data_IF_249153999434
#
_entry.id   IF_249153999434
#
_cell.length_a   1.000
_cell.length_b   1.000
_cell.length_c   1.000
_cell.angle_alpha   90.00
_cell.angle_beta   90.00
_cell.angle_gamma   90.00
#
_symmetry.space_group_name_H-M   'P 1'
#
loop_
_entity.id
_entity.type
_entity.pdbx_description
1 polymer ?
#
# COMPACT_ATOMS: atom_id res chain seq x y z
N UNK A 1 7.47 12.67 0.38
CA UNK A 1 6.73 14.28 0.90
C UNK A 1 6.98 14.44 2.44
N UNK A 2 7.22 15.68 2.72
CA UNK A 2 7.32 16.01 4.03
C UNK A 2 6.40 17.91 3.70
N UNK A 3 5.19 17.16 4.98
CA UNK A 3 3.98 18.68 5.36
C UNK A 3 4.38 18.98 6.42
N UNK A 4 4.62 20.19 6.91
CA UNK A 4 4.60 21.62 7.79
C UNK A 4 3.19 21.54 8.48
N UNK A 5 3.11 20.78 9.18
CA UNK A 5 1.56 20.65 10.02
C UNK A 5 1.89 21.25 12.07
N UNK A 6 1.59 22.51 12.05
CA UNK A 6 1.35 23.37 13.24
C UNK A 6 2.93 22.91 14.39
N UNK A 7 2.48 21.80 14.49
CA UNK A 7 3.96 21.19 15.95
C UNK A 7 4.37 19.85 15.38
N UNK A 8 4.34 19.58 14.06
CA UNK A 8 4.81 18.14 13.74
C UNK A 8 4.84 18.47 12.02
N UNK A 9 6.02 17.70 11.40
CA UNK A 9 6.29 17.28 10.39
C UNK A 9 5.17 15.64 9.76
N UNK A 10 4.67 15.92 8.85
CA UNK A 10 3.88 14.80 8.32
C UNK A 10 4.59 14.48 7.11
N UNK A 11 5.02 13.21 7.21
CA UNK A 11 5.72 12.57 6.19
C UNK A 11 5.24 11.27 5.49
N UNK A 12 5.37 11.45 4.62
CA UNK A 12 4.80 10.21 3.02
C UNK A 12 5.65 9.85 2.45
N UNK A 13 6.51 8.30 2.66
CA UNK A 13 6.85 7.75 1.72
C UNK A 13 6.22 6.97 0.60
N UNK A 14 6.59 7.13 -0.85
CA UNK A 14 6.40 6.35 -1.60
C UNK A 14 6.88 5.73 -2.40
N UNK A 15 6.35 4.49 -2.33
CA UNK A 15 7.28 2.64 -2.96
C UNK A 15 6.76 2.61 -4.01
N UNK A 16 7.31 2.08 -5.11
CA UNK A 16 6.56 1.74 -6.09
C UNK A 16 7.81 -0.04 -6.41
N UNK A 17 6.86 -0.89 -6.47
CA UNK A 17 7.08 -2.61 -6.20
C UNK A 17 7.30 -2.90 -7.81
N UNK A 18 8.25 -3.02 -8.75
CA UNK A 18 8.22 -2.62 -10.14
C UNK A 18 8.48 -3.83 -10.68
N UNK A 19 8.42 -5.35 -9.71
CA UNK A 19 8.43 -6.51 -10.03
C UNK A 19 7.36 -7.01 -10.06
N UNK A 20 6.45 -6.29 -9.98
CA UNK A 20 4.84 -7.29 -10.15
C UNK A 20 4.32 -6.58 -11.57
N UNK A 21 3.18 -6.81 -12.02
CA UNK A 21 2.72 -6.30 -13.18
C UNK A 21 0.88 -6.63 -12.84
N UNK A 22 0.27 -5.42 -12.98
CA UNK A 22 0.47 -4.18 -12.87
C UNK A 22 1.31 -4.00 -11.37
N UNK A 23 2.33 -2.56 -11.49
CA UNK A 23 3.69 -2.04 -10.72
C UNK A 23 2.47 -1.39 -9.35
N UNK A 24 3.09 -2.02 -8.55
CA UNK A 24 2.38 -1.84 -6.46
C UNK A 24 2.95 -0.59 -6.30
N UNK A 25 1.94 0.46 -6.12
CA UNK A 25 2.69 1.72 -5.36
C UNK A 25 1.72 1.63 -4.05
N UNK A 26 2.46 1.94 -3.03
CA UNK A 26 1.91 2.12 -1.37
C UNK A 26 2.50 3.13 -1.05
N UNK A 27 2.14 4.20 0.00
CA UNK A 27 2.14 5.04 1.09
C UNK A 27 2.69 4.84 2.18
N UNK A 28 3.79 4.95 3.51
CA UNK A 28 4.23 4.58 4.00
C UNK A 28 4.06 6.44 4.64
N UNK A 29 3.18 6.09 5.94
CA UNK A 29 3.04 7.37 6.58
C UNK A 29 3.70 7.73 7.71
N UNK A 30 4.53 8.87 8.31
CA UNK A 30 4.87 9.38 9.40
C UNK A 30 4.78 10.01 9.71
N UNK A 31 4.45 10.55 11.21
CA UNK A 31 4.34 12.06 12.00
C UNK A 31 5.95 12.14 13.12
N UNK A 32 6.60 13.27 12.63
CA UNK A 32 7.38 13.42 13.55
C UNK A 32 6.80 15.17 14.59
N UNK A 33 7.24 14.64 15.33
CA UNK A 33 6.89 15.93 16.61
C UNK A 33 8.17 17.12 16.07
N UNK A 34 7.46 17.95 16.18
CA UNK A 34 8.60 19.40 15.22
C UNK A 34 8.24 20.28 15.89
N UNK A 35 9.49 21.40 16.82
CA UNK A 35 9.03 22.44 17.63
C UNK A 35 8.55 23.63 16.78
N UNK A 36 8.12 24.78 17.35
CA UNK A 36 7.14 25.73 16.74
C UNK A 36 8.42 26.59 16.45
N UNK A 37 9.53 26.98 17.02
CA UNK A 37 10.69 27.63 16.98
C UNK A 37 10.94 26.60 15.59
N UNK A 38 11.06 26.43 14.36
CA UNK A 38 11.64 25.93 13.72
C UNK A 38 13.06 25.72 13.73
N UNK A 39 13.64 24.56 13.45
CA UNK A 39 14.85 24.23 14.31
C UNK A 39 15.24 23.03 12.61
N UNK A 40 16.66 23.69 11.83
CA UNK A 40 17.24 23.32 11.05
C UNK A 40 17.95 21.64 11.71
N UNK A 41 18.38 21.48 12.43
CA UNK A 41 19.29 20.64 13.30
C UNK A 41 18.25 19.38 14.00
N UNK A 42 17.12 19.72 13.92
CA UNK A 42 15.68 18.81 14.48
C UNK A 42 14.97 18.28 12.78
N UNK A 43 15.08 19.17 11.92
CA UNK A 43 14.52 18.98 10.59
C UNK A 43 15.56 18.01 9.92
N UNK A 44 17.29 18.12 9.82
CA UNK A 44 17.86 17.01 9.56
C UNK A 44 18.25 15.98 10.09
N UNK A 45 17.70 15.70 11.62
CA UNK A 45 17.96 14.29 11.89
C UNK A 45 16.71 14.10 11.56
N UNK A 46 14.82 14.27 11.39
CA UNK A 46 13.87 13.98 10.98
C UNK A 46 14.79 13.46 9.14
N UNK A 47 15.26 13.84 8.13
CA UNK A 47 15.28 13.88 6.86
C UNK A 47 16.11 12.75 6.82
N UNK A 48 17.16 12.58 7.61
CA UNK A 48 18.27 12.12 7.66
C UNK A 48 17.85 10.25 8.02
N UNK A 49 16.90 10.26 8.63
CA UNK A 49 15.93 9.28 9.46
C UNK A 49 14.79 8.48 8.29
N UNK A 50 14.42 9.36 7.17
CA UNK A 50 13.79 8.88 6.24
C UNK A 50 14.42 8.87 5.19
N UNK A 51 15.80 8.94 4.92
CA UNK A 51 16.44 8.78 3.79
C UNK A 51 17.47 7.70 4.10
N UNK A 52 18.01 7.35 5.13
CA UNK A 52 18.72 6.84 5.47
C UNK A 52 18.34 4.59 5.46
N UNK A 53 19.30 4.06 4.57
CA UNK A 53 18.62 3.09 3.89
C UNK A 53 17.59 2.39 3.14
N UNK A 54 17.05 3.90 2.36
CA UNK A 54 16.25 3.77 1.49
C UNK A 54 16.79 5.00 0.10
N UNK A 55 16.55 4.19 -1.31
CA UNK A 55 16.78 5.27 -2.86
C UNK A 55 15.67 6.00 -2.63
N UNK A 56 15.76 7.36 -1.88
CA UNK A 56 14.95 8.76 -2.48
C UNK A 56 15.84 9.63 -3.89
N UNK A 57 14.78 9.61 -4.75
CA UNK A 57 14.86 10.35 -5.78
C UNK A 57 14.56 11.67 -5.57
N UNK A 58 13.69 12.44 -5.24
CA UNK A 58 12.63 13.39 -5.13
C UNK A 58 12.24 13.59 -3.36
N UNK A 59 12.22 14.42 -3.32
CA UNK A 59 11.79 14.84 -2.31
C UNK A 59 10.44 16.35 -2.43
N UNK A 60 9.75 16.52 -1.82
CA UNK A 60 8.41 17.49 -1.92
C UNK A 60 8.42 17.66 -0.67
N UNK A 61 8.31 19.26 -0.35
CA UNK A 61 8.57 19.90 0.81
C UNK A 61 7.24 20.95 0.50
N UNK A 62 6.09 20.71 1.20
CA UNK A 62 4.93 20.97 1.38
C UNK A 62 4.60 22.05 2.56
N UNK A 63 4.03 23.31 2.57
CA UNK A 63 3.92 24.34 3.59
C UNK A 63 4.66 26.11 3.24
N UNK A 64 3.92 26.51 4.03
CA UNK A 64 4.77 27.89 3.40
C UNK A 64 5.95 28.38 4.31
N UNK A 65 5.78 27.65 5.48
CA UNK A 65 6.87 27.55 6.93
C UNK A 65 8.10 26.78 6.34
N UNK A 66 8.66 25.74 5.39
CA UNK A 66 9.45 25.31 4.46
C UNK A 66 10.01 27.15 4.14
N UNK A 67 11.36 27.28 4.70
CA UNK A 67 11.72 28.38 3.98
C UNK A 67 13.67 28.29 4.33
N UNK A 68 14.29 28.49 3.07
CA UNK A 68 16.15 28.36 3.20
C UNK A 68 16.47 29.44 4.21
N UNK A 69 15.44 29.92 4.94
CA UNK A 69 16.35 31.02 6.07
C UNK A 69 16.62 30.35 7.15
N UNK A 70 15.52 29.19 7.74
CA UNK A 70 16.25 28.18 8.55
C UNK A 70 16.60 27.30 8.61
N UNK A 71 16.22 26.19 7.26
CA UNK A 71 16.37 24.56 6.27
C UNK A 71 17.88 24.50 5.97
N UNK A 72 18.48 25.44 6.03
CA UNK A 72 20.14 25.77 5.00
C UNK A 72 20.50 24.24 5.13
N UNK A 73 21.17 24.02 6.16
CA UNK A 73 22.26 22.01 6.40
C UNK A 73 21.10 20.99 6.09
N UNK A 74 19.63 21.00 6.25
CA UNK A 74 18.94 20.02 5.83
C UNK A 74 18.21 19.87 4.41
N UNK A 75 18.34 21.13 4.24
CA UNK A 75 18.10 21.86 2.34
C UNK A 75 19.27 21.02 1.44
N UNK A 76 21.10 21.19 1.91
CA UNK A 76 21.80 20.79 1.43
C UNK A 76 22.00 19.39 1.66
N UNK A 77 21.28 18.55 2.55
CA UNK A 77 21.50 17.27 2.88
C UNK A 77 20.27 16.55 1.48
N UNK A 78 19.20 17.26 2.15
CA UNK A 78 18.10 16.65 1.19
C UNK A 78 18.86 16.95 -0.50
N UNK A 79 19.40 18.39 -1.09
CA UNK A 79 19.57 18.08 -2.09
C UNK A 79 20.98 16.97 -2.82
N UNK A 80 21.45 16.30 -1.74
CA UNK A 80 22.77 15.81 -2.09
C UNK A 80 22.40 14.13 -3.08
N UNK A 81 22.07 14.47 -4.36
CA UNK A 81 21.57 13.09 -5.48
C UNK A 81 20.42 13.24 -5.32
N UNK A 82 19.29 14.18 -4.76
CA UNK A 82 18.04 14.07 -5.51
C UNK A 82 17.54 15.44 -5.64
N UNK A 83 16.14 15.05 -6.03
CA UNK A 83 15.93 16.35 -6.56
C UNK A 83 14.76 17.05 -5.48
N UNK A 84 14.77 18.17 -5.20
CA UNK A 84 14.00 18.93 -3.84
C UNK A 84 13.07 20.15 -4.47
N UNK A 85 11.55 19.49 -4.37
CA UNK A 85 10.58 20.70 -4.54
C UNK A 85 10.00 21.12 -3.84
N UNK A 86 9.58 22.65 -3.87
CA UNK A 86 8.82 23.27 -2.56
C UNK A 86 7.78 23.41 -3.50
N UNK A 87 6.58 23.68 -2.73
CA UNK A 87 5.34 23.99 -3.12
C UNK A 87 3.83 23.67 -2.50
N UNK A 88 2.55 24.34 -2.54
CA UNK A 88 1.97 24.58 -1.77
C UNK A 88 0.39 23.39 -2.35
N UNK A 89 0.43 23.59 -4.05
CA UNK A 89 -0.62 22.89 -4.86
C UNK A 89 0.31 21.41 -5.33
N UNK A 90 0.32 20.29 -4.24
CA UNK A 90 0.50 19.39 -4.85
C UNK A 90 -0.53 18.30 -4.70
N UNK A 91 -1.17 18.34 -3.33
CA UNK A 91 -2.73 18.06 -3.52
C UNK A 91 -3.69 18.45 -4.92
N UNK A 92 -3.87 19.58 -4.74
CA UNK A 92 -4.91 19.91 -6.18
C UNK A 92 -4.34 19.56 -7.01
N UNK A 93 -2.98 19.63 -7.19
CA UNK A 93 -2.75 19.25 -9.20
C UNK A 93 -3.35 17.47 -9.16
N UNK A 94 -2.37 16.66 -7.64
CA UNK A 94 -3.16 15.51 -7.54
C UNK A 94 -4.44 15.08 -7.59
N UNK A 95 -5.30 15.48 -7.30
CA UNK A 95 -6.71 16.16 -7.50
C UNK A 95 -6.88 15.93 -8.89
N UNK A 96 -6.53 17.05 -9.38
CA UNK A 96 -6.92 17.15 -11.28
C UNK A 96 -6.08 15.60 -11.74
N UNK A 97 -4.94 15.29 -11.50
CA UNK A 97 -4.90 14.35 -12.74
C UNK A 97 -5.33 12.71 -11.93
N UNK A 98 -5.78 12.85 -10.85
CA UNK A 98 -6.59 11.79 -10.65
C UNK A 98 -7.80 11.59 -11.27
N UNK A 99 -8.54 12.72 -11.79
CA UNK A 99 -10.18 13.05 -12.44
C UNK A 99 -9.59 12.82 -13.86
N UNK A 100 -8.75 12.97 -14.32
CA UNK A 100 -7.99 12.65 -15.42
C UNK A 100 -7.99 11.22 -15.89
N UNK A 101 -6.89 10.44 -14.69
CA UNK A 101 -6.82 9.19 -15.15
C UNK A 101 -8.15 8.16 -14.94
N UNK A 102 -9.60 8.62 -14.21
CA UNK A 102 -10.65 8.31 -14.01
C UNK A 102 -11.29 8.75 -15.69
N UNK A 103 -11.07 9.66 -16.04
CA UNK A 103 -12.54 9.80 -17.41
C UNK A 103 -11.42 9.30 -18.53
N UNK A 104 -9.55 9.44 -18.52
CA UNK A 104 -9.34 9.10 -19.53
C UNK A 104 -7.82 8.37 -19.25
N UNK A 105 -8.19 6.92 -19.01
CA UNK A 105 -7.47 5.89 -18.47
C UNK A 105 -5.97 6.10 -19.36
N UNK A 106 -4.94 6.39 -18.81
CA UNK A 106 -3.56 6.20 -19.45
C UNK A 106 -3.24 4.69 -19.44
N UNK A 107 -1.90 4.72 -19.98
CA UNK A 107 -1.20 3.17 -19.84
C UNK A 107 -0.54 3.19 -18.69
N UNK A 108 -0.08 4.35 -18.35
CA UNK A 108 0.91 4.55 -16.99
C UNK A 108 0.05 4.04 -15.89
N UNK A 109 -1.78 4.90 -15.90
CA UNK A 109 -2.40 4.46 -14.92
C UNK A 109 -2.52 3.51 -14.83
N UNK A 110 -3.04 2.20 -15.92
CA UNK A 110 -3.37 1.26 -15.77
C UNK A 110 -2.36 0.00 -15.64
N UNK A 111 -1.14 0.34 -15.88
CA UNK A 111 -0.16 -0.58 -15.29
C UNK A 111 -0.13 0.01 -13.72
N UNK A 112 -0.58 0.74 -13.25
CA UNK A 112 -0.21 0.89 -12.08
C UNK A 112 -1.27 0.67 -10.74
N UNK A 113 -1.24 0.05 -9.87
CA UNK A 113 -2.21 -0.24 -8.22
C UNK A 113 -1.79 0.64 -7.32
N UNK A 114 -2.16 1.90 -6.82
CA UNK A 114 -1.89 2.37 -6.03
C UNK A 114 -3.10 1.27 -4.62
N UNK A 115 -2.02 1.14 -3.87
CA UNK A 115 -2.79 0.44 -2.48
C UNK A 115 -2.81 2.03 -1.26
N UNK A 116 -3.85 2.54 -1.29
CA UNK A 116 -4.12 3.38 -0.38
C UNK A 116 -4.86 2.61 0.75
N UNK A 117 -4.86 3.27 2.11
CA UNK A 117 -5.74 2.87 3.40
C UNK A 117 -7.12 2.52 2.62
N UNK A 118 -7.59 2.55 2.11
CA UNK A 118 -8.97 2.00 1.15
C UNK A 118 -8.77 0.94 0.92
N UNK A 119 -7.80 0.74 0.73
CA UNK A 119 -7.79 -0.90 -0.35
C UNK A 119 -7.08 -2.04 0.07
N UNK A 120 -7.56 -3.25 -0.30
CA UNK A 120 -6.84 -4.50 0.34
C UNK A 120 -5.70 -4.81 -0.33
N UNK A 121 -4.96 -4.95 0.99
CA UNK A 121 -3.24 -5.02 0.49
C UNK A 121 -2.72 -6.23 0.12
N UNK A 122 -3.68 -7.58 0.28
CA UNK A 122 -3.05 -8.76 -0.07
C UNK A 122 -4.09 -9.61 -0.97
N UNK A 123 -3.65 -10.27 -1.85
CA UNK A 123 -4.35 -11.57 -2.42
C UNK A 123 -4.91 -12.43 -1.15
N UNK A 124 -6.00 -12.74 -1.12
CA UNK A 124 -6.74 -14.14 -0.89
C UNK A 124 -7.12 -15.03 -1.20
N UNK A 125 -6.73 -16.04 -1.28
CA UNK A 125 -6.82 -17.29 -2.08
C UNK A 125 -6.41 -19.16 -1.81
N UNK A 126 -6.89 -19.97 -2.56
CA UNK A 126 -6.35 -21.44 -2.39
C UNK A 126 -5.88 -22.10 -3.64
N UNK A 127 -5.36 -22.89 -3.02
CA UNK A 127 -5.27 -24.34 -3.99
C UNK A 127 -6.45 -25.14 -4.40
N UNK A 128 -6.70 -25.04 -5.95
CA UNK A 128 -7.56 -25.75 -6.31
C UNK A 128 -7.53 -26.79 -6.97
N UNK A 129 -8.13 -28.11 -7.14
CA UNK A 129 -7.99 -28.70 -8.35
C UNK A 129 -9.07 -28.54 -9.42
N UNK A 130 -8.68 -28.04 -10.44
CA UNK A 130 -9.80 -28.42 -11.81
C UNK A 130 -9.62 -29.54 -13.02
N UNK A 131 -10.18 -30.00 -13.22
CA UNK A 131 -10.59 -31.42 -14.35
C UNK A 131 -8.59 -32.27 -13.81
N UNK A 132 -8.51 -31.75 -13.02
CA UNK A 132 -7.81 -32.93 -12.01
C UNK A 132 -6.26 -32.24 -11.65
N UNK A 133 -5.90 -31.03 -12.70
CA UNK A 133 -4.56 -30.07 -12.51
C UNK A 133 -4.90 -29.32 -11.11
N UNK A 134 -3.45 -28.61 -10.65
CA UNK A 134 -3.63 -28.20 -9.10
C UNK A 134 -3.99 -26.29 -10.18
N UNK A 135 -4.45 -25.98 -9.42
CA UNK A 135 -4.72 -24.10 -10.04
C UNK A 135 -4.65 -23.34 -8.46
N UNK A 136 -4.82 -22.17 -8.64
CA UNK A 136 -5.25 -21.34 -7.70
C UNK A 136 -6.25 -20.55 -8.22
N UNK A 137 -7.21 -20.18 -7.03
CA UNK A 137 -8.42 -19.56 -7.28
C UNK A 137 -8.03 -18.53 -6.20
N UNK A 138 -8.61 -17.07 -6.76
CA UNK A 138 -8.76 -15.91 -6.17
C UNK A 138 -10.03 -15.86 -4.88
N UNK A 139 -9.76 -15.72 -4.17
CA UNK A 139 -11.28 -15.69 -3.41
C UNK A 139 -11.79 -13.38 -3.50
N UNK A 140 -10.39 -13.06 -3.26
CA UNK A 140 -10.28 -11.95 -2.68
C UNK A 140 -8.79 -11.37 -3.65
N UNK A 141 -9.28 -10.55 -4.33
CA UNK A 141 -8.27 -9.93 -5.13
C UNK A 141 -7.45 -8.15 -3.97
N UNK A 142 -5.92 -8.24 -4.35
CA UNK A 142 -5.55 -6.99 -3.94
C UNK A 142 -6.10 -5.71 -4.55
N UNK A 143 -6.20 -4.78 -4.14
CA UNK A 143 -6.57 -3.60 -4.51
C UNK A 143 -7.84 -2.95 -5.10
N UNK A 144 -8.75 -3.65 -4.64
CA UNK A 144 -10.10 -3.70 -4.14
C UNK A 144 -10.87 -3.28 -3.22
N UNK A 145 -11.73 -1.98 -2.74
CA UNK A 145 -11.94 -1.39 -1.51
C UNK A 145 -12.08 -2.26 -0.75
N UNK A 146 -11.29 -2.31 1.06
CA UNK A 146 -11.80 -3.33 1.90
C UNK A 146 -13.03 -3.51 2.09
N UNK A 147 -13.98 -2.72 2.30
CA UNK A 147 -15.48 -2.28 2.27
C UNK A 147 -16.00 -2.82 0.96
N UNK A 148 -15.74 -3.36 -0.01
CA UNK A 148 -16.29 -3.90 -1.23
C UNK A 148 -15.94 -4.75 -1.19
N UNK A 149 -14.58 -5.56 -0.29
CA UNK A 149 -14.47 -6.77 -0.56
C UNK A 149 -14.91 -8.11 0.37
N UNK A 150 -16.01 -8.19 -0.98
CA UNK A 150 -16.87 -9.62 -0.32
C UNK A 150 -16.96 -10.86 -1.67
N UNK A 151 -16.52 -12.44 -0.98
CA UNK A 151 -17.18 -12.94 -2.30
C UNK A 151 -17.55 -13.88 -1.94
N UNK A 152 -18.53 -14.83 -2.60
CA UNK A 152 -18.80 -16.02 -2.32
C UNK A 152 -18.72 -17.19 -2.99
N UNK A 153 -18.06 -18.40 -3.00
CA UNK A 153 -17.64 -19.54 -4.16
C UNK A 153 -18.09 -20.76 -3.68
N UNK A 154 -18.65 -21.67 -4.54
CA UNK A 154 -18.94 -23.13 -3.81
C UNK A 154 -18.07 -23.56 -4.21
N UNK A 155 -17.38 -24.79 -3.25
CA UNK A 155 -16.43 -26.11 -3.43
C UNK A 155 -16.75 -27.46 -3.44
N UNK A 156 -16.03 -28.37 -3.71
CA UNK A 156 -15.88 -29.73 -3.39
C UNK A 156 -14.67 -29.99 -2.33
N UNK A 157 -14.78 -30.39 -1.01
CA UNK A 157 -13.26 -30.79 -0.36
C UNK A 157 -13.95 -32.39 -0.72
N UNK A 158 -12.65 -33.08 -1.37
CA UNK A 158 -12.36 -34.23 -2.03
C UNK A 158 -11.98 -35.15 -1.08
N UNK A 159 -10.75 -34.85 -0.13
CA UNK A 159 -9.84 -35.47 0.86
C UNK A 159 -9.72 -34.24 2.07
N UNK A 160 -9.66 -34.59 3.03
CA UNK A 160 -8.91 -34.27 3.85
C UNK A 160 -9.86 -33.42 5.00
N UNK A 161 -9.61 -32.74 5.96
CA UNK A 161 -10.40 -31.94 7.33
C UNK A 161 -10.43 -30.35 7.24
N UNK A 162 -9.94 -29.86 6.11
CA UNK A 162 -9.50 -28.36 6.26
C UNK A 162 -9.39 -27.75 5.00
N UNK A 163 -9.60 -26.90 4.95
CA UNK A 163 -9.52 -25.98 3.98
C UNK A 163 -8.12 -24.88 4.54
N UNK A 164 -7.32 -24.78 3.05
CA UNK A 164 -6.23 -23.50 3.51
C UNK A 164 -6.25 -22.64 2.27
N UNK A 165 -5.99 -21.54 3.36
CA UNK A 165 -6.51 -19.91 2.50
C UNK A 165 -4.81 -19.72 2.91
N UNK A 166 -4.54 -18.90 1.43
CA UNK A 166 -3.29 -18.48 0.96
C UNK A 166 -3.52 -17.24 1.22
N UNK A 167 -2.86 -16.27 1.76
CA UNK A 167 -2.43 -14.98 2.44
C UNK A 167 -1.34 -14.70 1.68
N UNK A 168 -1.55 -13.57 1.28
CA UNK A 168 -0.18 -13.21 -0.07
C UNK A 168 -0.13 -11.53 0.13
N UNK A 169 0.70 -11.13 0.98
CA UNK A 169 0.74 -9.72 0.94
C UNK A 169 1.63 -9.27 -0.33
N UNK A 170 0.97 -7.60 -0.82
CA UNK A 170 1.66 -7.31 -2.00
C UNK A 170 2.33 -5.70 -1.54
N UNK A 171 2.43 -5.90 -0.38
CA UNK A 171 3.36 -4.95 0.60
C UNK A 171 5.00 -5.54 1.22
N UNK A 172 5.25 -6.70 0.81
CA UNK A 172 6.32 -7.29 1.02
C UNK A 172 6.37 -8.36 2.50
N UNK A 173 5.31 -8.02 3.01
CA UNK A 173 5.05 -8.67 4.53
C UNK A 173 4.81 -10.16 4.21
N UNK A 174 5.46 -10.82 3.15
CA UNK A 174 5.35 -12.04 2.14
C UNK A 174 4.00 -12.80 2.77
N UNK A 175 4.10 -14.09 2.40
CA UNK A 175 2.94 -15.05 2.40
C UNK A 175 2.24 -15.92 4.20
N UNK A 176 1.38 -16.13 3.85
CA UNK A 176 0.95 -16.84 5.46
C UNK A 176 -0.31 -17.74 4.93
N UNK A 177 -0.56 -19.40 5.73
CA UNK A 177 -1.55 -20.07 5.27
C UNK A 177 -2.31 -19.69 6.52
N UNK A 178 -3.72 -19.81 6.59
CA UNK A 178 -4.55 -20.14 7.07
C UNK A 178 -5.41 -21.27 6.98
N UNK A 179 -5.23 -22.31 8.15
CA UNK A 179 -6.01 -23.34 7.90
C UNK A 179 -7.34 -23.42 8.69
N UNK A 180 -8.67 -23.87 8.30
CA UNK A 180 -10.08 -23.66 8.64
C UNK A 180 -10.43 -25.28 8.34
N UNK A 181 -10.66 -25.56 9.14
CA UNK A 181 -11.73 -26.96 10.15
C UNK A 181 -12.97 -26.75 10.00
N UNK A 182 -13.80 -27.06 8.55
CA UNK A 182 -15.57 -27.10 8.76
C UNK A 182 -15.70 -28.05 10.04
N UNK A 183 -17.07 -27.55 10.68
CA UNK A 183 -17.23 -28.01 11.80
C UNK A 183 -17.99 -29.15 11.46
N UNK A 184 -18.90 -29.31 10.34
CA UNK A 184 -19.29 -30.40 9.87
C UNK A 184 -18.99 -30.93 8.69
N UNK A 185 -18.40 -32.30 8.71
CA UNK A 185 -17.94 -32.96 7.55
C UNK A 185 -18.79 -34.00 6.90
N UNK A 186 -19.04 -34.37 6.15
CA UNK A 186 -19.64 -35.45 5.46
C UNK A 186 -18.67 -36.50 5.31
N UNK A 187 -19.23 -37.70 5.47
CA UNK A 187 -18.24 -39.11 4.47
C UNK A 187 -18.11 -38.83 3.27
N UNK A 188 -16.83 -38.80 2.50
CA UNK A 188 -16.99 -38.40 1.21
C UNK A 188 -16.64 -37.45 0.86
N UNK A 189 -17.16 -36.67 -0.22
CA UNK A 189 -16.98 -35.29 -0.83
C UNK A 189 -17.74 -34.44 0.21
N UNK A 190 -17.66 -33.55 0.23
CA UNK A 190 -18.24 -32.36 0.99
C UNK A 190 -18.46 -31.07 0.39
N UNK A 191 -19.61 -30.59 -0.05
CA UNK A 191 -19.64 -29.64 -0.65
C UNK A 191 -19.45 -28.29 0.43
N UNK A 192 -18.38 -27.26 -0.07
CA UNK A 192 -18.11 -26.18 0.61
C UNK A 192 -19.03 -24.91 0.02
N UNK A 193 -19.50 -24.20 0.93
CA UNK A 193 -20.15 -22.41 0.45
C UNK A 193 -18.70 -21.61 1.26
N UNK A 194 -18.14 -21.07 0.74
CA UNK A 194 -16.91 -20.43 1.14
C UNK A 194 -17.40 -18.79 0.73
N UNK A 195 -17.81 -18.16 2.35
CA UNK A 195 -17.76 -16.74 2.27
C UNK A 195 -16.31 -16.22 2.58
N UNK A 196 -16.25 -15.36 1.65
CA UNK A 196 -14.83 -13.95 2.42
C UNK A 196 -15.27 -12.65 2.20
N UNK A 197 -15.56 -12.02 3.60
CA UNK A 197 -16.22 -10.77 3.62
C UNK A 197 -14.99 -9.90 4.38
N UNK A 198 -13.95 -9.06 4.21
CA UNK A 198 -13.49 -7.79 5.11
C UNK A 198 -14.48 -7.05 5.84
N UNK A 199 -13.97 -7.00 7.01
CA UNK A 199 -14.79 -5.97 8.19
C UNK A 199 -14.10 -5.09 8.40
N UNK A 200 -12.52 -5.06 8.81
CA UNK A 200 -11.81 -4.28 8.98
C UNK A 200 -10.39 -4.04 8.10
N UNK A 201 -9.42 -3.22 8.42
CA UNK A 201 -8.44 -3.23 7.96
C UNK A 201 -7.36 -4.34 8.14
#
# INVERSE_FOLDING_TARGET
>A
LCEYRDSSIQTYYMECNCHTTPVVTYIEEREFPFPVEKSDEKFLEIATQLCENRMVSSVYLIGEEFSQEWMKESLRYLCRGRRVFQGNNLFSKGACYSMMERLHPSENGQNHVYLGQDKLKSNIGMKVRRQGEESYQALLDAGINWYEAQNTMEFYLLEGRAVEILITSLTGKGSRIARIVPEELQEGITRLRIQVEMKDE
#
